data_IF_716627028939
#
_entry.id   IF_716627028939
#
_cell.length_a   1.000
_cell.length_b   1.000
_cell.length_c   1.000
_cell.angle_alpha   90.00
_cell.angle_beta   90.00
_cell.angle_gamma   90.00
#
_symmetry.space_group_name_H-M   'P 1'
#
loop_
_entity.id
_entity.type
_entity.pdbx_description
1 polymer ?
#
# COMPACT_ATOMS: atom_id res chain seq x y z
N UNK A 1 -0.21 46.47 14.13
CA UNK A 1 0.75 45.76 13.07
C UNK A 1 -0.08 44.07 13.21
N UNK A 2 -0.35 43.30 12.02
CA UNK A 2 -1.19 42.08 12.24
C UNK A 2 0.15 41.25 12.92
N UNK A 3 0.06 40.59 13.32
CA UNK A 3 1.33 39.35 14.08
C UNK A 3 1.53 38.74 12.38
N UNK A 4 2.60 39.31 11.49
CA UNK A 4 2.69 38.12 10.71
C UNK A 4 2.60 36.53 11.01
N UNK A 5 1.53 35.76 11.27
CA UNK A 5 1.66 34.55 11.36
C UNK A 5 2.74 33.92 10.85
N UNK A 6 3.50 33.93 11.30
CA UNK A 6 5.28 32.61 10.86
C UNK A 6 4.21 31.46 9.77
N UNK A 7 4.35 31.86 8.57
CA UNK A 7 3.46 30.84 7.48
C UNK A 7 4.29 29.89 8.21
N UNK A 8 3.48 28.87 8.71
CA UNK A 8 4.22 27.42 8.67
C UNK A 8 4.02 26.56 7.54
N UNK A 9 5.28 26.04 6.93
CA UNK A 9 5.07 25.56 5.83
C UNK A 9 3.91 24.10 5.86
N UNK A 10 3.08 24.59 4.71
CA UNK A 10 2.17 23.42 4.92
C UNK A 10 2.41 21.98 4.76
N UNK A 11 3.70 21.61 4.73
CA UNK A 11 4.21 20.43 4.73
C UNK A 11 4.98 19.71 5.91
N UNK A 12 4.44 20.70 6.97
CA UNK A 12 5.28 20.76 8.07
C UNK A 12 5.29 19.64 9.22
N UNK A 13 4.04 19.05 9.24
CA UNK A 13 3.23 18.07 9.96
C UNK A 13 3.06 17.15 9.20
N UNK A 14 3.96 16.82 7.79
CA UNK A 14 4.35 15.56 7.11
C UNK A 14 5.51 14.85 7.73
N UNK A 15 6.05 13.72 7.48
CA UNK A 15 7.44 13.03 7.90
C UNK A 15 7.12 11.69 7.19
N UNK A 16 8.96 11.03 6.90
CA UNK A 16 9.19 9.98 5.95
C UNK A 16 8.56 9.12 6.73
N UNK A 17 8.94 9.09 8.18
CA UNK A 17 8.68 8.05 9.01
C UNK A 17 7.27 7.87 9.26
N UNK A 18 6.41 8.65 9.18
CA UNK A 18 4.68 8.60 9.40
C UNK A 18 4.16 8.29 7.82
N UNK A 19 5.02 8.50 7.01
CA UNK A 19 3.99 8.09 5.42
C UNK A 19 4.73 6.44 5.42
N UNK A 20 5.97 6.00 5.62
CA UNK A 20 6.09 4.58 5.55
C UNK A 20 5.07 3.83 7.26
N UNK A 21 4.77 4.47 7.89
CA UNK A 21 3.87 3.46 9.31
C UNK A 21 2.46 4.26 8.70
N UNK A 22 1.41 4.84 8.24
CA UNK A 22 0.90 4.81 8.23
C UNK A 22 0.60 5.54 6.23
N UNK A 23 0.71 4.46 5.89
CA UNK A 23 0.37 4.79 4.27
C UNK A 23 -0.84 5.38 3.83
N UNK A 24 -1.90 4.48 4.17
CA UNK A 24 -3.26 4.48 3.45
C UNK A 24 -3.70 6.53 3.81
N UNK A 25 -3.22 6.81 5.28
CA UNK A 25 -3.25 7.86 5.06
C UNK A 25 -3.09 9.47 4.52
N UNK A 26 -1.72 9.04 3.59
CA UNK A 26 -0.74 9.48 2.99
C UNK A 26 -1.51 9.34 1.66
N UNK A 27 -1.15 8.24 1.35
CA UNK A 27 -2.13 7.67 0.29
C UNK A 27 -3.39 8.96 -0.52
N UNK A 28 -4.81 9.03 0.41
CA UNK A 28 -5.32 9.88 0.18
C UNK A 28 -5.00 11.44 -0.32
N UNK A 29 -3.85 11.97 0.83
CA UNK A 29 -3.87 13.00 0.98
C UNK A 29 -2.98 13.66 -0.41
N UNK A 30 -1.79 12.57 -0.95
CA UNK A 30 -1.07 12.53 -2.09
C UNK A 30 -1.91 12.43 -3.33
N UNK A 31 -3.01 11.97 -3.56
CA UNK A 31 -3.56 11.54 -4.96
C UNK A 31 -4.88 12.31 -5.11
N UNK A 32 -5.44 12.88 -4.15
CA UNK A 32 -6.75 14.07 -4.57
C UNK A 32 -6.49 15.54 -4.74
N UNK A 33 -6.10 15.76 -5.72
CA UNK A 33 -5.70 16.97 -5.89
C UNK A 33 -6.47 18.28 -5.28
N UNK A 34 -7.60 17.86 -4.37
CA UNK A 34 -8.29 18.73 -4.03
C UNK A 34 -7.71 18.84 -1.96
N UNK A 35 -7.09 17.84 -1.93
CA UNK A 35 -6.38 17.90 -0.69
C UNK A 35 -5.07 17.48 -0.71
N UNK A 36 -4.25 17.54 -1.99
CA UNK A 36 -2.80 17.72 -1.96
C UNK A 36 -2.13 19.17 -1.38
N UNK A 37 -1.62 18.98 -0.37
CA UNK A 37 -1.01 20.50 0.60
C UNK A 37 -0.17 20.93 -0.69
N UNK A 38 -0.20 22.40 -1.00
CA UNK A 38 -0.12 23.56 -2.12
C UNK A 38 1.89 23.33 -1.80
N UNK A 39 2.30 23.89 -2.38
CA UNK A 39 3.66 24.86 -2.66
C UNK A 39 3.98 25.87 -2.54
N UNK A 40 4.49 26.76 -1.36
CA UNK A 40 4.36 27.57 -0.90
C UNK A 40 5.97 28.57 -1.79
N UNK A 41 6.07 29.16 -2.44
CA UNK A 41 7.29 29.70 -2.66
C UNK A 41 8.27 30.36 -1.41
N UNK A 42 7.45 31.27 -0.43
CA UNK A 42 8.16 31.98 0.73
C UNK A 42 8.61 30.99 1.88
N UNK A 43 7.99 29.59 1.91
CA UNK A 43 7.55 29.09 3.01
C UNK A 43 8.77 27.64 2.91
N UNK A 44 8.47 26.89 1.40
CA UNK A 44 8.79 25.37 1.48
C UNK A 44 10.18 25.84 1.07
N UNK A 45 11.08 25.15 1.89
CA UNK A 45 12.38 25.14 1.56
C UNK A 45 12.64 23.98 0.21
N UNK A 46 14.19 24.10 -0.04
CA UNK A 46 14.70 22.82 -0.42
C UNK A 46 14.36 21.28 -0.18
N UNK A 47 14.96 21.59 1.28
CA UNK A 47 14.44 20.73 2.15
C UNK A 47 13.38 19.58 2.22
N UNK A 48 12.31 20.48 2.18
CA UNK A 48 11.40 20.27 2.53
C UNK A 48 10.70 19.91 1.13
N UNK A 49 11.41 20.28 -0.08
CA UNK A 49 10.74 19.68 -1.20
C UNK A 49 11.61 18.34 -1.32
N UNK A 50 12.71 18.12 -1.35
CA UNK A 50 13.14 17.12 -0.92
C UNK A 50 12.36 15.92 -0.40
N UNK A 51 12.00 16.37 0.88
CA UNK A 51 11.27 15.47 2.01
C UNK A 51 10.09 14.91 1.38
N UNK A 52 9.25 15.93 0.80
CA UNK A 52 7.95 15.92 0.10
C UNK A 52 7.42 14.63 -1.41
N UNK A 53 8.94 14.86 -2.03
CA UNK A 53 9.86 13.72 -3.13
C UNK A 53 9.82 12.42 -2.65
N UNK A 54 10.50 12.82 -1.30
CA UNK A 54 10.74 10.86 -0.81
C UNK A 54 9.17 10.04 -0.23
N UNK A 55 8.59 11.34 0.13
CA UNK A 55 7.14 10.81 0.62
C UNK A 55 6.69 10.18 -0.25
N UNK A 56 6.26 10.63 -1.62
CA UNK A 56 5.44 10.82 -2.79
C UNK A 56 6.19 9.38 -3.75
N UNK A 57 7.50 8.98 -3.37
CA UNK A 57 7.38 7.78 -4.03
C UNK A 57 7.10 6.54 -3.28
N UNK A 58 7.91 6.87 -1.66
CA UNK A 58 6.72 5.68 -0.66
C UNK A 58 6.03 5.35 -0.80
N UNK A 59 5.19 6.34 -1.25
CA UNK A 59 3.69 5.83 -1.10
C UNK A 59 2.84 5.35 -2.66
N UNK A 60 3.63 5.91 -3.92
CA UNK A 60 2.64 5.32 -4.63
C UNK A 60 4.11 4.18 -5.44
N UNK A 61 5.16 4.02 -4.65
CA UNK A 61 5.58 2.63 -4.82
C UNK A 61 5.10 1.38 -4.41
N UNK A 62 4.43 1.82 -3.03
CA UNK A 62 3.86 1.06 -2.15
C UNK A 62 2.73 0.68 -2.84
N UNK A 63 1.62 1.39 -3.36
CA UNK A 63 0.57 1.07 -3.93
C UNK A 63 0.76 0.67 -5.48
N UNK A 64 1.76 1.10 -5.89
CA UNK A 64 1.64 0.44 -6.91
C UNK A 64 2.34 -1.37 -6.48
N UNK A 65 3.11 -1.78 -5.73
CA UNK A 65 3.63 -2.92 -5.52
C UNK A 65 2.52 -3.54 -4.59
N UNK A 66 1.20 -2.96 -3.96
CA UNK A 66 0.18 -3.92 -3.42
C UNK A 66 -0.92 -4.29 -4.49
N UNK A 67 -1.45 -2.90 -5.53
CA UNK A 67 -2.17 -2.85 -6.27
C UNK A 67 -1.30 -4.00 -7.62
N UNK A 68 -0.45 -4.05 -7.92
CA UNK A 68 -0.25 -5.38 -8.95
C UNK A 68 -0.18 -6.63 -8.38
N UNK A 69 0.73 -6.65 -7.49
CA UNK A 69 0.44 -7.86 -6.38
C UNK A 69 -0.76 -9.00 -6.20
N UNK A 70 -1.73 -7.30 -5.84
CA UNK A 70 -3.09 -7.43 -5.69
C UNK A 70 -3.73 -8.69 -7.31
N UNK A 71 -3.53 -7.70 -8.51
CA UNK A 71 -4.09 -8.77 -9.50
C UNK A 71 -2.73 -9.67 -10.57
N UNK A 72 -2.17 -9.95 -10.08
CA UNK A 72 -0.95 -11.10 -9.97
C UNK A 72 -1.34 -12.54 -9.01
N UNK A 73 -1.79 -12.24 -7.91
CA UNK A 73 -2.58 -13.47 -7.02
C UNK A 73 -3.92 -13.45 -7.50
N UNK A 74 -5.02 -12.52 -7.41
CA UNK A 74 -5.95 -12.51 -7.39
C UNK A 74 -6.72 -13.64 -8.96
N UNK A 75 -7.35 -14.64 -8.63
CA UNK A 75 -7.68 -16.09 -9.37
C UNK A 75 -8.63 -14.89 -10.11
N UNK A 76 -9.01 -15.66 -11.22
CA UNK A 76 -10.46 -15.70 -12.19
C UNK A 76 -11.40 -16.52 -11.94
N UNK A 77 -12.59 -16.59 -11.27
CA UNK A 77 -13.35 -17.32 -10.45
C UNK A 77 -14.60 -17.21 -11.36
N UNK A 78 -15.33 -18.41 -12.20
CA UNK A 78 -16.42 -18.32 -13.00
C UNK A 78 -17.76 -19.47 -12.10
N UNK A 79 -18.67 -18.78 -12.56
CA UNK A 79 -19.99 -19.30 -12.01
C UNK A 79 -20.23 -19.95 -10.63
N UNK A 80 -19.41 -18.44 -10.02
CA UNK A 80 -19.66 -18.81 -8.71
C UNK A 80 -20.37 -17.20 -7.97
N UNK A 81 -21.83 -17.08 -7.58
CA UNK A 81 -21.87 -15.98 -7.08
C UNK A 81 -21.03 -15.13 -6.34
N UNK A 82 -19.27 -15.75 -5.42
CA UNK A 82 -19.17 -15.22 -5.27
C UNK A 82 -18.84 -13.44 -5.15
N UNK A 83 -19.00 -12.87 -3.95
CA UNK A 83 -18.02 -11.25 -4.02
C UNK A 83 -16.48 -11.41 -4.26
N UNK A 84 -16.18 -10.99 -5.01
CA UNK A 84 -14.85 -10.34 -5.41
C UNK A 84 -14.08 -9.65 -4.30
N UNK A 85 -12.73 -9.82 -3.68
CA UNK A 85 -11.85 -9.67 -3.25
C UNK A 85 -11.50 -8.30 -3.57
N UNK A 86 -11.99 -6.75 -2.41
CA UNK A 86 -11.33 -5.58 -2.74
C UNK A 86 -9.41 -5.57 -2.23
N UNK A 87 -8.98 -4.66 -3.23
CA UNK A 87 -7.81 -4.35 -2.64
C UNK A 87 -7.40 -4.12 -1.01
N UNK A 88 -8.08 -3.69 -0.30
CA UNK A 88 -8.54 -2.92 1.06
C UNK A 88 -8.31 -4.58 1.41
N UNK A 89 -8.87 -5.59 1.59
CA UNK A 89 -8.95 -7.16 2.09
C UNK A 89 -7.92 -7.84 1.79
N UNK A 90 -7.35 -7.73 0.43
CA UNK A 90 -6.29 -8.41 0.06
C UNK A 90 -4.98 -8.08 1.03
N UNK A 91 -4.64 -6.29 0.66
CA UNK A 91 -3.81 -5.90 1.69
C UNK A 91 -3.42 -5.64 2.92
N UNK A 92 -4.52 -6.24 3.57
CA UNK A 92 -4.69 -6.27 5.04
C UNK A 92 -4.55 -7.85 5.77
N UNK A 93 -5.14 -9.04 4.50
CA UNK A 93 -4.65 -10.15 4.48
C UNK A 93 -2.63 -10.22 4.35
N UNK A 94 -1.90 -9.87 3.47
CA UNK A 94 -0.26 -9.90 3.40
C UNK A 94 0.04 -9.14 4.30
N UNK A 95 -0.24 -7.72 4.99
CA UNK A 95 0.21 -7.03 6.35
C UNK A 95 0.51 -8.05 7.41
N UNK A 96 -1.40 -8.27 7.59
CA UNK A 96 -1.67 -8.93 8.85
C UNK A 96 -1.35 -10.35 8.74
N UNK A 97 -1.16 -10.88 7.62
CA UNK A 97 -0.72 -12.40 7.77
C UNK A 97 -1.93 -13.53 7.93
N UNK A 98 -3.07 -12.65 7.76
CA UNK A 98 -4.15 -13.13 7.91
C UNK A 98 -5.06 -14.05 6.66
N UNK A 99 -4.55 -15.30 6.40
CA UNK A 99 -5.58 -16.19 5.54
C UNK A 99 -6.62 -16.88 6.45
N UNK A 100 -7.10 -16.83 4.82
CA UNK A 100 -8.82 -17.37 5.38
C UNK A 100 -9.23 -17.99 4.13
N UNK A 101 -9.97 -18.71 4.26
CA UNK A 101 -10.99 -19.81 3.54
C UNK A 101 -10.98 -19.11 2.23
N UNK A 102 -11.74 -17.92 2.22
CA UNK A 102 -12.06 -16.72 1.30
C UNK A 102 -10.66 -16.61 0.22
N UNK A 103 -9.86 -15.96 1.04
CA UNK A 103 -8.87 -15.77 0.34
C UNK A 103 -8.18 -16.93 -0.42
N UNK A 104 -7.70 -18.16 0.04
CA UNK A 104 -7.81 -19.69 -0.72
C UNK A 104 -8.56 -19.22 -1.98
N UNK A 105 -9.61 -19.29 -1.96
CA UNK A 105 -10.56 -19.35 -3.05
C UNK A 105 -10.35 -18.39 -4.04
N UNK A 106 -10.04 -17.11 -3.34
CA UNK A 106 -10.20 -16.24 -4.46
C UNK A 106 -8.36 -15.88 -5.01
N UNK A 107 -7.42 -16.38 -4.28
CA UNK A 107 -6.46 -16.20 -4.94
C UNK A 107 -5.34 -17.03 -4.92
N UNK A 108 -4.22 -16.68 -5.60
CA UNK A 108 -3.15 -18.11 -6.06
C UNK A 108 -2.21 -17.90 -4.57
N UNK A 109 -2.35 -17.95 -3.53
CA UNK A 109 -1.72 -18.00 -2.32
C UNK A 109 -1.95 -18.88 -1.62
N UNK A 110 -1.00 -19.50 -0.61
CA UNK A 110 -0.91 -20.47 0.28
C UNK A 110 -0.69 -19.86 1.12
N UNK A 111 -1.08 -20.36 2.73
CA UNK A 111 -0.03 -20.40 4.32
C UNK A 111 0.58 -21.43 4.50
N UNK A 112 1.68 -21.28 4.83
CA UNK A 112 2.94 -22.13 4.80
C UNK A 112 3.57 -21.56 6.29
N UNK A 113 3.92 -22.86 7.10
CA UNK A 113 5.04 -22.87 8.36
C UNK A 113 4.72 -21.03 8.81
N UNK A 114 2.90 -20.35 9.49
CA UNK A 114 3.01 -19.17 10.07
C UNK A 114 3.26 -18.40 8.56
N UNK A 115 2.92 -18.05 7.68
CA UNK A 115 3.40 -17.19 6.63
C UNK A 115 2.37 -17.26 4.94
N UNK A 116 1.99 -16.46 4.65
CA UNK A 116 1.42 -16.35 3.59
C UNK A 116 2.27 -16.56 2.06
N UNK A 117 2.18 -17.16 1.38
CA UNK A 117 3.54 -17.29 0.37
C UNK A 117 2.39 -17.17 -1.21
N UNK A 118 2.84 -16.83 -2.52
CA UNK A 118 2.95 -17.28 -3.81
C UNK A 118 3.46 -18.54 -4.59
N UNK A 119 1.81 -19.19 -4.77
CA UNK A 119 1.96 -20.27 -5.58
C UNK A 119 3.28 -20.60 -6.57
N UNK A 120 3.73 -19.40 -7.10
CA UNK A 120 4.51 -19.46 -8.40
C UNK A 120 5.99 -19.21 -7.31
N UNK A 121 6.17 -18.94 -6.03
CA UNK A 121 7.57 -19.22 -5.05
C UNK A 121 7.76 -20.78 -4.94
N UNK A 122 6.46 -21.53 -4.66
CA UNK A 122 6.72 -22.66 -3.91
C UNK A 122 8.03 -23.46 -4.72
N UNK A 123 9.07 -24.33 -4.01
CA UNK A 123 9.96 -25.44 -4.82
C UNK A 123 9.03 -26.67 -4.76
N UNK A 124 8.86 -27.03 -6.40
CA UNK A 124 8.06 -28.00 -7.20
C UNK A 124 8.83 -29.52 -5.97
N UNK A 125 9.64 -29.32 -5.09
CA UNK A 125 9.88 -30.29 -4.33
C UNK A 125 9.03 -31.25 -3.24
N UNK A 126 8.05 -29.91 -3.22
CA UNK A 126 7.02 -30.69 -2.41
C UNK A 126 5.68 -30.89 -3.24
N UNK A 127 5.80 -31.13 -4.17
CA UNK A 127 4.70 -32.22 -5.42
C UNK A 127 4.82 -33.49 -5.21
N UNK A 128 6.37 -34.13 -5.15
CA UNK A 128 6.99 -35.72 -5.39
C UNK A 128 6.88 -35.57 -3.97
N UNK A 129 5.88 -35.52 -2.42
CA UNK A 129 5.87 -36.21 -1.36
C UNK A 129 4.60 -36.33 -0.97
N UNK A 130 3.97 -36.37 -2.28
CA UNK A 130 2.19 -36.50 -1.64
C UNK A 130 1.38 -37.26 -2.98
N UNK A 131 2.75 -37.82 -3.53
CA UNK A 131 2.19 -39.58 -4.76
C UNK A 131 2.54 -40.43 -4.24
#
# INVERSE_FOLDING_TARGET
MEERATNKCPHSNLSIEEAEENKSKYMWLLTDPDEFPEFEPCVCTTDCKVKMVKIIDIILYNHYKFSRGYFEDCKMVFGHGVKGLSLYEYTNFIKKNRFKERTELLTNLQYIDGKVVRLCDVPKENEEKNK
#
